data_IF_935941710223
#
_entry.id   IF_935941710223
#
_cell.length_a   1.000
_cell.length_b   1.000
_cell.length_c   1.000
_cell.angle_alpha   90.00
_cell.angle_beta   90.00
_cell.angle_gamma   90.00
#
_symmetry.space_group_name_H-M   'P 1'
#
loop_
_entity.id
_entity.type
_entity.pdbx_description
1 polymer ?
#
# COMPACT_ATOMS: atom_id res chain seq x y z
N UNK A 1 -16.91 21.94 0.17
CA UNK A 1 -17.46 20.68 -0.11
C UNK A 1 -16.03 19.72 -0.35
N UNK A 2 -15.86 18.81 0.41
CA UNK A 2 -14.97 17.65 0.68
C UNK A 2 -15.19 17.35 -0.71
N UNK A 3 -14.20 16.94 -1.20
CA UNK A 3 -13.79 16.00 -2.70
C UNK A 3 -12.37 15.30 -2.19
N UNK A 4 -12.41 13.99 -3.10
CA UNK A 4 -11.39 13.11 -3.54
C UNK A 4 -10.60 13.35 -5.19
N UNK A 5 -9.86 14.02 -5.44
CA UNK A 5 -9.06 13.67 -6.90
C UNK A 5 -8.37 13.07 -7.23
N UNK A 6 -8.65 12.30 -8.16
CA UNK A 6 -7.32 10.89 -8.37
C UNK A 6 -7.28 11.51 -9.61
N UNK A 7 -5.57 11.44 -9.73
CA UNK A 7 -4.93 11.40 -11.09
C UNK A 7 -4.13 10.57 -11.74
N UNK A 8 -4.06 9.52 -12.38
CA UNK A 8 -3.73 8.29 -12.73
C UNK A 8 -3.29 8.48 -14.46
N UNK A 9 -3.06 9.71 -15.06
CA UNK A 9 -2.95 9.50 -16.37
C UNK A 9 -1.16 9.42 -16.84
N UNK A 10 -0.54 9.13 -15.70
CA UNK A 10 0.71 8.99 -16.25
C UNK A 10 0.90 7.61 -15.19
N UNK A 11 1.66 7.03 -15.67
CA UNK A 11 2.20 5.79 -15.17
C UNK A 11 3.34 5.37 -14.30
N UNK A 12 4.14 6.45 -14.27
CA UNK A 12 4.91 6.99 -13.22
C UNK A 12 5.00 7.45 -11.69
N UNK A 13 3.59 7.95 -11.94
CA UNK A 13 3.37 8.44 -10.78
C UNK A 13 1.57 8.25 -10.07
N UNK A 14 1.14 8.08 -9.47
CA UNK A 14 -0.39 8.04 -9.11
C UNK A 14 -0.44 9.41 -8.05
N UNK A 15 -1.20 9.99 -8.14
CA UNK A 15 -1.76 11.34 -7.32
C UNK A 15 -3.25 11.55 -6.61
N UNK A 16 -3.41 10.98 -5.57
CA UNK A 16 -4.70 11.64 -4.50
C UNK A 16 -4.38 12.74 -4.03
N UNK A 17 -5.48 13.49 -4.19
CA UNK A 17 -5.83 15.03 -3.71
C UNK A 17 -7.14 14.78 -2.53
N UNK A 18 -6.84 15.59 -1.30
CA UNK A 18 -8.34 15.59 -0.39
C UNK A 18 -8.45 17.31 -1.06
N UNK A 19 -9.29 17.90 -1.07
CA UNK A 19 -9.54 19.51 -1.63
C UNK A 19 -11.10 19.65 -0.80
N UNK A 20 -11.00 20.62 0.01
CA UNK A 20 -12.67 21.42 0.59
C UNK A 20 -12.75 22.58 -0.26
N UNK A 21 -13.78 22.53 -1.48
CA UNK A 21 -14.10 23.52 -2.62
C UNK A 21 -12.28 23.37 -3.02
N UNK A 22 -12.25 24.67 -3.29
CA UNK A 22 -10.52 24.80 -4.23
C UNK A 22 -9.47 24.45 -3.20
N UNK A 23 -9.61 24.30 -2.19
CA UNK A 23 -8.09 24.65 -1.13
C UNK A 23 -7.80 23.09 -0.98
N UNK A 24 -6.82 23.03 -1.04
CA UNK A 24 -5.67 21.57 -1.42
C UNK A 24 -5.59 21.56 0.28
N UNK A 25 -6.08 20.38 0.88
CA UNK A 25 -6.05 19.95 2.44
C UNK A 25 -4.85 19.05 2.66
N UNK A 26 -4.57 17.78 1.63
CA UNK A 26 -3.79 16.62 1.55
C UNK A 26 -3.79 16.35 0.27
N UNK A 27 -2.28 15.85 0.45
CA UNK A 27 -1.86 15.07 -1.29
C UNK A 27 -0.75 14.19 -0.86
N UNK A 28 -1.06 12.78 -1.57
CA UNK A 28 -0.61 11.94 -1.50
C UNK A 28 -0.19 11.40 -3.00
N UNK A 29 1.30 10.81 -3.12
CA UNK A 29 2.18 10.86 -4.13
C UNK A 29 2.69 8.95 -4.25
N UNK A 30 1.90 8.13 -5.05
CA UNK A 30 2.62 7.02 -5.32
C UNK A 30 3.29 6.79 -6.39
N UNK A 31 4.53 6.32 -6.12
CA UNK A 31 5.17 6.09 -7.14
C UNK A 31 6.02 4.32 -7.27
N UNK A 32 5.52 4.04 -8.66
CA UNK A 32 5.49 2.39 -8.75
C UNK A 32 6.33 1.71 -8.25
N UNK A 33 7.80 2.38 -7.49
CA UNK A 33 8.87 1.49 -7.44
C UNK A 33 9.02 0.93 -6.32
N UNK A 34 8.33 1.49 -5.70
CA UNK A 34 8.22 0.94 -4.22
C UNK A 34 7.14 0.59 -3.12
N UNK A 35 6.83 -0.48 -3.59
CA UNK A 35 5.64 -1.23 -3.88
C UNK A 35 5.71 -1.39 -1.81
N UNK A 36 4.22 -0.75 -1.01
CA UNK A 36 4.65 -1.30 -0.07
C UNK A 36 3.77 -2.14 0.75
N UNK A 37 4.91 -2.91 1.19
CA UNK A 37 4.04 -4.35 1.72
C UNK A 37 3.44 -4.75 3.38
N UNK A 38 3.36 -2.99 4.11
CA UNK A 38 3.32 -3.04 5.19
C UNK A 38 2.18 -2.89 5.32
N UNK A 39 1.01 -3.87 6.42
CA UNK A 39 0.00 -4.03 6.43
C UNK A 39 -1.21 -4.52 5.41
N UNK A 40 -0.25 -4.95 4.45
CA UNK A 40 -1.22 -5.92 3.80
C UNK A 40 -1.08 -7.63 4.20
N UNK A 41 -2.08 -7.77 3.77
CA UNK A 41 -2.94 -9.51 4.61
C UNK A 41 -2.76 -10.31 3.47
N UNK A 42 -1.99 -11.77 3.90
CA UNK A 42 -2.17 -12.51 2.61
C UNK A 42 -3.04 -13.70 3.23
N UNK A 43 -2.97 -15.25 2.40
CA UNK A 43 -3.00 -16.03 2.79
C UNK A 43 -1.66 -17.11 2.69
N UNK A 44 -1.90 -17.17 3.18
CA UNK A 44 0.39 -18.30 3.55
C UNK A 44 0.05 -19.46 3.70
N UNK A 45 0.71 -20.44 3.42
CA UNK A 45 0.70 -21.64 3.54
C UNK A 45 2.05 -22.04 4.53
N UNK A 46 2.26 -22.49 5.91
CA UNK A 46 3.07 -22.98 6.33
C UNK A 46 4.59 -23.85 5.75
N UNK A 47 5.30 -23.30 5.60
CA UNK A 47 6.46 -24.41 4.86
C UNK A 47 7.34 -24.95 5.77
N UNK A 48 7.86 -24.77 6.88
CA UNK A 48 8.08 -25.38 7.80
C UNK A 48 7.96 -24.41 9.27
N UNK A 49 8.47 -25.99 10.48
CA UNK A 49 8.19 -25.29 11.41
C UNK A 49 8.98 -25.51 11.94
N UNK A 50 10.09 -24.31 13.06
CA UNK A 50 11.11 -24.52 13.62
C UNK A 50 10.93 -24.35 15.25
N UNK A 51 10.84 -25.38 15.88
CA UNK A 51 10.86 -25.20 17.12
C UNK A 51 12.14 -24.41 18.61
N UNK A 52 13.30 -24.83 17.29
CA UNK A 52 14.40 -23.98 18.14
C UNK A 52 14.39 -22.44 18.34
N UNK A 53 13.43 -21.24 17.38
CA UNK A 53 12.94 -20.29 17.64
C UNK A 53 12.10 -19.75 17.68
N UNK A 54 10.98 -21.11 18.24
CA UNK A 54 9.51 -20.80 18.49
C UNK A 54 9.05 -20.04 17.06
N UNK A 55 9.31 -20.79 16.32
CA UNK A 55 8.59 -20.09 14.75
C UNK A 55 8.19 -21.17 13.90
N UNK A 56 7.86 -20.36 12.77
CA UNK A 56 7.12 -21.12 11.32
C UNK A 56 7.71 -20.04 10.29
N UNK A 57 8.13 -20.80 9.26
CA UNK A 57 8.39 -20.27 8.14
C UNK A 57 7.36 -20.39 7.12
N UNK A 58 6.59 -19.24 6.71
CA UNK A 58 4.93 -18.95 6.09
C UNK A 58 5.50 -18.87 4.43
N UNK A 59 5.50 -19.41 3.59
CA UNK A 59 4.94 -18.62 1.90
C UNK A 59 3.89 -18.02 1.72
N UNK A 60 4.17 -16.95 1.72
CA UNK A 60 2.65 -16.22 1.25
C UNK A 60 2.67 -15.53 -0.35
N UNK A 61 3.06 -16.77 -1.28
CA UNK A 61 2.90 -15.98 -2.90
C UNK A 61 4.35 -15.56 -3.17
#
# INVERSE_FOLDING_TARGET
MKRILINATHEEELRVAMIDGQRLFDLDIAVPAKEQKKGNIYKGKITRVEPSLEAVFVDYG
#
